data_IF_628656958472
#
_entry.id   IF_628656958472
#
_cell.length_a   1.000
_cell.length_b   1.000
_cell.length_c   1.000
_cell.angle_alpha   90.00
_cell.angle_beta   90.00
_cell.angle_gamma   90.00
#
_symmetry.space_group_name_H-M   'P 1'
#
loop_
_entity.id
_entity.type
_entity.pdbx_description
1 polymer ?
#
# COMPACT_ATOMS: atom_id res chain seq x y z
N UNK A 1 26.06 -16.12 5.08
CA UNK A 1 24.77 -15.48 5.90
C UNK A 1 23.88 -15.19 5.55
N UNK A 2 22.47 -16.49 4.96
CA UNK A 2 21.32 -15.91 3.65
C UNK A 2 21.25 -14.95 4.74
N UNK A 3 20.92 -13.61 4.18
CA UNK A 3 19.50 -12.78 4.61
C UNK A 3 18.16 -13.69 4.29
N UNK A 4 17.71 -14.52 5.23
CA UNK A 4 16.19 -15.01 5.01
C UNK A 4 15.45 -14.00 4.43
N UNK A 5 14.68 -13.76 3.66
CA UNK A 5 13.75 -12.98 3.15
C UNK A 5 12.70 -12.51 4.12
N UNK A 6 12.42 -11.35 4.42
CA UNK A 6 11.85 -11.26 5.69
C UNK A 6 10.29 -10.71 4.62
N UNK A 7 8.69 -11.46 4.24
CA UNK A 7 7.77 -10.67 3.87
C UNK A 7 7.34 -9.84 4.43
N UNK A 8 6.94 -8.63 4.39
CA UNK A 8 6.09 -7.60 4.98
C UNK A 8 4.71 -7.36 3.83
N UNK A 9 3.63 -7.67 4.83
CA UNK A 9 2.55 -7.47 4.45
C UNK A 9 1.60 -6.19 5.53
N UNK A 10 1.17 -5.22 5.08
CA UNK A 10 0.01 -4.21 5.35
C UNK A 10 -1.17 -4.37 4.79
N UNK A 11 -2.12 -4.05 5.69
CA UNK A 11 -3.73 -4.05 4.89
C UNK A 11 -4.48 -3.04 5.83
N UNK A 12 -5.26 -2.16 4.49
CA UNK A 12 -6.26 -0.82 5.39
C UNK A 12 -7.42 -1.39 5.12
N UNK A 13 -8.90 -1.38 5.96
CA UNK A 13 -10.02 -1.60 5.49
C UNK A 13 -10.87 0.11 5.54
N UNK A 14 -11.69 0.03 4.43
CA UNK A 14 -12.08 1.38 3.76
C UNK A 14 -13.41 1.51 5.53
N UNK A 15 -13.98 2.74 5.08
CA UNK A 15 -15.00 3.39 6.33
C UNK A 15 -15.96 2.03 6.48
N UNK A 16 -16.67 2.32 7.38
CA UNK A 16 -17.58 1.27 7.78
C UNK A 16 -19.09 1.47 7.23
N UNK A 17 -19.82 0.50 6.92
CA UNK A 17 -19.38 -1.02 6.88
C UNK A 17 -18.23 -0.97 5.97
N UNK A 18 -16.94 -2.00 6.08
CA UNK A 18 -16.07 -1.93 5.50
C UNK A 18 -16.69 -2.52 4.06
N UNK A 19 -16.62 -2.02 2.96
CA UNK A 19 -16.92 -2.46 1.73
C UNK A 19 -15.72 -3.15 0.56
N UNK A 20 -14.01 -2.60 1.06
CA UNK A 20 -13.36 -2.75 0.17
C UNK A 20 -12.33 -2.66 1.15
N UNK A 21 -11.00 -3.88 1.01
CA UNK A 21 -9.77 -3.33 1.48
C UNK A 21 -8.34 -3.42 0.64
N UNK A 22 -7.32 -2.87 0.77
CA UNK A 22 -6.09 -2.50 0.45
C UNK A 22 -4.83 -3.43 1.34
N UNK A 23 -4.42 -3.80 0.38
CA UNK A 23 -3.42 -5.32 0.67
C UNK A 23 -1.90 -4.60 -0.46
N UNK A 24 -1.05 -4.02 0.67
CA UNK A 24 0.47 -3.90 0.13
C UNK A 24 1.24 -5.03 0.53
N UNK A 25 1.62 -6.02 -0.49
CA UNK A 25 2.79 -7.19 0.02
C UNK A 25 4.00 -6.69 -1.02
N UNK A 26 5.03 -6.94 -0.15
CA UNK A 26 6.53 -7.19 -0.19
C UNK A 26 7.54 -7.78 0.13
N UNK A 27 8.32 -8.41 -0.30
CA UNK A 27 9.91 -8.93 0.21
C UNK A 27 10.91 -7.85 0.53
N UNK A 28 11.60 -8.12 1.30
CA UNK A 28 12.85 -7.64 2.30
C UNK A 28 13.79 -8.83 1.60
N UNK A 29 14.98 -7.80 1.39
CA UNK A 29 16.19 -8.69 0.91
C UNK A 29 17.46 -7.98 1.25
N UNK A 30 16.93 -6.72 1.77
CA UNK A 30 18.19 -6.24 2.88
C UNK A 30 18.98 -5.08 1.52
N UNK A 31 18.72 -4.99 0.74
CA UNK A 31 19.62 -4.96 -0.66
C UNK A 31 19.66 -4.66 -2.14
N UNK A 32 17.99 -4.39 -2.45
CA UNK A 32 17.68 -3.99 -3.62
C UNK A 32 16.14 -3.61 -3.52
N UNK A 33 15.35 -2.81 -4.34
CA UNK A 33 13.68 -2.50 -4.06
C UNK A 33 13.22 -3.41 -4.66
N UNK A 34 12.65 -4.56 -4.63
CA UNK A 34 11.98 -6.03 -4.98
C UNK A 34 10.57 -5.71 -5.44
N UNK A 35 9.99 -5.63 -6.20
CA UNK A 35 8.52 -5.29 -6.74
C UNK A 35 7.55 -5.44 -5.71
N UNK A 36 7.29 -4.56 -4.93
CA UNK A 36 5.76 -4.26 -4.33
C UNK A 36 4.76 -4.37 -5.01
N UNK A 37 3.71 -5.18 -4.64
CA UNK A 37 2.51 -4.92 -5.27
C UNK A 37 1.54 -4.27 -4.36
N UNK A 38 0.38 -3.03 -4.76
CA UNK A 38 -0.78 -2.91 -4.06
C UNK A 38 -1.79 -3.36 -4.62
N UNK A 39 -2.58 -4.31 -3.93
CA UNK A 39 -3.80 -4.71 -4.32
C UNK A 39 -5.32 -4.65 -3.79
N UNK A 40 -5.86 -4.24 -4.98
CA UNK A 40 -7.25 -4.17 -3.79
C UNK A 40 -8.44 -5.31 -4.01
N UNK A 41 -9.29 -5.08 -2.67
CA UNK A 41 -10.41 -5.82 -3.06
C UNK A 41 -11.21 -5.47 -2.58
N UNK A 42 -12.67 -5.77 -3.05
CA UNK A 42 -13.97 -5.71 -2.27
C UNK A 42 -14.33 -6.95 -0.87
N UNK A 43 -15.13 -6.18 0.10
CA UNK A 43 -15.55 -6.93 1.26
C UNK A 43 -16.44 -7.15 1.38
N UNK A 44 -17.30 -8.66 1.00
CA UNK A 44 -18.39 -8.88 1.38
C UNK A 44 -18.78 -8.71 3.07
N UNK A 45 -19.92 -8.11 3.36
CA UNK A 45 -20.07 -7.34 3.91
C UNK A 45 -21.21 -8.23 5.04
N UNK A 46 -21.25 -9.28 4.85
CA UNK A 46 -22.21 -10.42 6.06
C UNK A 46 -21.23 -11.28 6.23
N UNK A 47 -20.01 -12.21 5.01
CA UNK A 47 -19.28 -13.18 5.11
C UNK A 47 -17.91 -12.00 5.62
N UNK A 48 -17.58 -11.59 5.36
CA UNK A 48 -16.44 -10.87 5.19
C UNK A 48 -15.39 -11.61 4.33
N UNK A 49 -15.36 -11.86 3.33
CA UNK A 49 -15.01 -12.41 2.40
C UNK A 49 -14.24 -11.42 1.38
N UNK A 50 -12.88 -11.70 0.91
CA UNK A 50 -12.28 -10.38 -0.30
C UNK A 50 -12.36 -11.16 -1.19
N UNK A 51 -13.04 -10.52 -2.51
CA UNK A 51 -13.13 -10.44 -3.73
C UNK A 51 -11.65 -9.42 -4.67
N UNK A 52 -10.56 -10.31 -5.40
CA UNK A 52 -9.84 -9.04 -5.72
C UNK A 52 -10.54 -7.90 -7.04
N UNK A 53 -10.66 -6.52 -7.01
CA UNK A 53 -10.51 -5.89 -7.68
C UNK A 53 -9.99 -5.81 -9.42
N UNK A 54 -10.43 -6.44 -10.25
CA UNK A 54 -9.93 -6.66 -11.43
C UNK A 54 -9.36 -5.19 -11.71
N UNK A 55 -7.97 -5.36 -12.08
CA UNK A 55 -7.12 -3.83 -12.75
C UNK A 55 -7.28 -3.38 -11.55
N UNK A 56 -7.07 -3.64 -10.46
CA UNK A 56 -6.30 -2.42 -9.26
C UNK A 56 -5.28 -3.77 -8.45
N UNK A 57 -4.00 -3.51 -9.64
CA UNK A 57 -3.17 -4.34 -8.89
C UNK A 57 -1.54 -3.58 -9.41
N UNK A 58 -0.91 -2.71 -8.90
CA UNK A 58 0.07 -1.64 -9.03
C UNK A 58 1.53 -1.96 -8.70
N UNK A 59 2.53 -1.66 -9.27
CA UNK A 59 3.51 -2.04 -9.13
C UNK A 59 4.28 -0.74 -8.19
N UNK A 60 4.43 -0.83 -6.61
CA UNK A 60 5.15 0.30 -5.99
C UNK A 60 6.85 0.00 -6.21
N UNK A 61 7.34 1.11 -6.35
CA UNK A 61 9.13 0.55 -6.97
C UNK A 61 9.87 0.72 -5.50
N UNK A 62 9.56 0.58 -4.39
CA UNK A 62 10.47 0.69 -3.02
C UNK A 62 9.91 -0.22 -1.90
N UNK A 63 10.18 -0.42 -1.08
CA UNK A 63 9.67 -1.66 0.07
C UNK A 63 8.28 -0.95 0.83
N UNK A 64 7.72 -0.98 0.75
CA UNK A 64 6.06 -0.41 1.54
C UNK A 64 6.24 -1.15 3.07
N UNK A 65 5.63 -0.15 4.18
CA UNK A 65 5.28 -0.63 5.34
C UNK A 65 4.75 0.08 6.12
N UNK A 66 3.84 0.81 5.53
CA UNK A 66 2.40 0.81 6.24
C UNK A 66 1.69 1.60 4.90
N UNK A 67 0.17 1.44 4.89
CA UNK A 67 -0.64 1.72 4.50
C UNK A 67 -1.91 2.63 5.25
N UNK A 68 -2.49 3.77 4.86
CA UNK A 68 -3.11 4.72 5.74
C UNK A 68 -4.27 5.15 4.63
N UNK A 69 -5.61 5.02 5.10
CA UNK A 69 -6.89 5.24 4.40
C UNK A 69 -7.26 6.56 4.96
N UNK A 70 -7.42 7.30 4.24
CA UNK A 70 -7.82 9.18 5.00
C UNK A 70 -9.38 9.75 3.77
N UNK A 71 -9.44 10.54 4.89
CA UNK A 71 -10.89 11.34 4.55
C UNK A 71 -12.24 10.40 3.85
N UNK A 72 -12.62 9.99 4.81
CA UNK A 72 -13.46 8.26 4.11
C UNK A 72 -13.54 7.65 3.25
N UNK A 73 -12.20 7.36 2.93
CA UNK A 73 -11.54 6.93 2.03
C UNK A 73 -11.26 7.02 0.24
N UNK A 74 -11.19 8.72 0.32
CA UNK A 74 -11.01 8.97 -0.67
C UNK A 74 -9.58 9.21 -1.04
N UNK A 75 -8.79 9.04 -0.28
CA UNK A 75 -7.49 8.83 -0.59
C UNK A 75 -6.83 7.93 0.16
N UNK A 76 -5.62 7.24 -0.35
CA UNK A 76 -4.56 6.61 0.06
C UNK A 76 -3.78 6.41 0.21
N UNK A 77 -2.64 6.30 1.22
CA UNK A 77 -1.53 6.98 1.63
C UNK A 77 -0.64 5.46 1.54
N UNK A 78 0.47 5.08 0.99
CA UNK A 78 1.31 4.53 1.29
C UNK A 78 3.12 4.48 1.54
N UNK A 79 3.91 4.35 2.69
CA UNK A 79 4.75 4.67 2.97
C UNK A 79 6.00 3.62 2.49
N UNK A 80 7.25 4.13 1.86
CA UNK A 80 8.03 3.34 1.14
C UNK A 80 9.29 3.83 2.20
N UNK A 81 10.36 2.20 2.20
CA UNK A 81 11.69 2.42 2.61
C UNK A 81 12.46 2.51 1.27
N UNK A 82 13.98 2.38 1.08
CA UNK A 82 14.71 3.10 2.14
C UNK A 82 14.86 4.63 2.39
N UNK A 83 13.97 5.00 1.15
CA UNK A 83 14.00 6.55 0.99
C UNK A 83 12.83 7.20 1.28
N UNK A 84 11.98 7.15 2.30
CA UNK A 84 10.80 7.51 3.56
C UNK A 84 10.48 8.07 2.49
N UNK A 85 9.42 7.67 1.31
CA UNK A 85 8.59 8.59 0.50
C UNK A 85 7.32 8.10 0.84
N UNK A 86 6.57 9.23 1.14
CA UNK A 86 4.91 8.79 0.89
C UNK A 86 4.28 9.21 -0.84
N UNK A 87 3.65 8.27 -1.13
CA UNK A 87 3.12 7.71 -2.03
C UNK A 87 1.58 8.53 -2.00
N UNK A 88 1.23 9.13 -2.52
CA UNK A 88 -0.69 9.34 -2.46
C UNK A 88 -1.60 9.07 -3.45
N UNK A 89 -2.86 8.33 -3.02
CA UNK A 89 -3.38 7.74 -4.26
C UNK A 89 -5.08 8.36 -3.75
N UNK A 90 -5.24 8.62 -4.87
CA UNK A 90 -6.90 9.11 -5.12
C UNK A 90 -7.42 7.98 -5.14
N UNK A 91 -8.79 7.38 -4.29
CA UNK A 91 -9.20 6.38 -4.73
C UNK A 91 -10.69 6.96 -5.35
N UNK A 92 -11.13 5.83 -6.82
CA UNK A 92 -12.07 5.90 -7.15
C UNK A 92 -13.41 5.82 -6.95
N UNK A 93 -14.42 6.66 -6.46
CA UNK A 93 -15.58 6.23 -5.73
C UNK A 93 -16.17 5.19 -6.35
N UNK A 94 -16.41 4.58 -7.21
CA UNK A 94 -17.47 3.79 -7.44
C UNK A 94 -16.74 2.71 -8.17
N UNK A 95 -15.14 2.41 -8.53
CA UNK A 95 -15.04 1.47 -9.17
C UNK A 95 -13.75 1.24 -7.81
N UNK A 96 -13.54 2.09 -7.10
CA UNK A 96 -11.80 1.39 -5.78
C UNK A 96 -10.59 1.62 -6.70
N UNK A 97 -10.23 2.14 -7.77
CA UNK A 97 -9.04 2.36 -8.26
C UNK A 97 -8.26 3.48 -7.88
N UNK A 98 -7.42 2.99 -7.92
CA UNK A 98 -6.34 4.11 -7.55
C UNK A 98 -5.83 4.55 -8.51
N UNK A 99 -5.71 5.86 -8.47
CA UNK A 99 -4.52 6.97 -9.28
C UNK A 99 -3.78 7.77 -8.24
N UNK A 100 -2.76 7.39 -8.56
CA UNK A 100 -1.25 8.04 -8.15
C UNK A 100 -1.54 9.62 -8.38
N UNK A 101 -1.47 10.36 -7.30
CA UNK A 101 -1.52 12.11 -7.24
C UNK A 101 -0.15 12.61 -7.78
N UNK A 102 0.03 12.67 -8.52
CA UNK A 102 1.27 13.18 -9.23
C UNK A 102 1.90 14.34 -8.47
N UNK A 103 2.61 14.55 -7.96
CA UNK A 103 3.42 15.73 -7.07
C UNK A 103 5.09 15.42 -6.51
N UNK A 104 5.55 16.32 -6.35
CA UNK A 104 7.05 16.05 -5.44
C UNK A 104 6.98 15.00 -4.27
N UNK A 105 7.27 13.86 -3.80
CA UNK A 105 7.07 13.25 -2.73
C UNK A 105 6.96 13.71 -1.32
N UNK A 106 5.96 13.95 -0.77
CA UNK A 106 6.10 14.13 0.48
C UNK A 106 7.46 13.38 1.14
N UNK A 107 8.89 13.98 1.41
CA UNK A 107 9.87 13.11 2.25
C UNK A 107 9.56 12.80 3.76
N UNK A 108 9.30 11.87 3.87
CA UNK A 108 9.28 12.15 5.81
C UNK A 108 10.71 12.00 6.37
N UNK A 109 10.81 12.78 7.20
CA UNK A 109 12.34 12.42 7.88
C UNK A 109 12.46 10.99 7.94
N UNK A 110 13.28 10.31 7.20
CA UNK A 110 13.79 9.13 7.25
C UNK A 110 15.33 9.40 8.31
N UNK A 111 14.52 8.35 9.46
CA UNK A 111 15.46 7.62 10.96
C UNK A 111 15.88 6.37 10.01
N UNK A 112 16.70 6.39 8.94
CA UNK A 112 18.20 5.63 8.84
C UNK A 112 19.02 5.92 8.10
N UNK A 113 19.79 6.37 8.85
CA UNK A 113 21.32 6.43 8.65
C UNK A 113 21.73 6.05 10.14
N UNK A 114 22.36 5.17 10.47
CA UNK A 114 23.02 3.99 10.90
C UNK A 114 22.70 2.54 11.62
N UNK A 115 23.83 1.72 10.30
CA UNK A 115 25.01 1.49 10.45
C UNK A 115 25.23 0.55 8.87
#
# INVERSE_FOLDING_TARGET
>A
MTLDSVRECTAVFGPLPARFAYLLDGEDKGLYPIPAALIGYTVDAVTGRLTPITGLSMKVKQWPTRLVDALNSQFLYANTLPGGTIHAYRVHPTTELLTEIQGPPYSICSAYMAL
#
